data_IF_123827153970
#
_entry.id   IF_123827153970
#
_cell.length_a   1.000
_cell.length_b   1.000
_cell.length_c   1.000
_cell.angle_alpha   90.00
_cell.angle_beta   90.00
_cell.angle_gamma   90.00
#
_symmetry.space_group_name_H-M   'P 1'
#
loop_
_entity.id
_entity.type
_entity.pdbx_description
1 polymer ?
#
# COMPACT_ATOMS: atom_id res chain seq x y z
N UNK A 1 15.51 -49.82 -5.15
CA UNK A 1 14.73 -48.89 -4.16
C UNK A 1 13.83 -47.94 -5.42
N UNK A 2 12.57 -47.88 -5.23
CA UNK A 2 11.90 -47.13 -6.55
C UNK A 2 12.14 -45.39 -6.04
N UNK A 3 12.71 -44.45 -6.83
CA UNK A 3 13.03 -43.64 -6.65
C UNK A 3 11.29 -42.42 -6.41
N UNK A 4 11.62 -42.21 -5.20
CA UNK A 4 10.24 -41.01 -4.75
C UNK A 4 10.12 -40.00 -6.20
N UNK A 5 8.97 -40.04 -6.42
CA UNK A 5 8.78 -38.83 -7.36
C UNK A 5 8.23 -37.67 -6.77
N UNK A 6 8.02 -36.32 -6.15
CA UNK A 6 7.04 -35.61 -6.22
C UNK A 6 5.73 -35.74 -6.81
N UNK A 7 5.86 -35.29 -8.08
CA UNK A 7 5.25 -35.22 -9.34
C UNK A 7 3.91 -36.06 -9.00
N UNK A 8 4.32 -37.88 -8.91
CA UNK A 8 3.36 -38.25 -9.02
C UNK A 8 2.31 -38.97 -7.60
N UNK A 9 3.02 -38.03 -6.37
CA UNK A 9 1.66 -37.22 -5.28
C UNK A 9 0.63 -36.67 -6.02
N UNK A 10 -0.50 -36.93 -5.71
CA UNK A 10 -1.93 -35.80 -5.79
C UNK A 10 -1.25 -34.59 -5.08
N UNK A 11 -2.19 -34.04 -5.91
CA UNK A 11 -1.91 -31.78 -5.64
C UNK A 11 -1.98 -31.83 -4.29
N UNK A 12 -3.29 -32.55 -3.90
CA UNK A 12 -3.11 -31.71 -2.14
C UNK A 12 -2.36 -32.23 -1.15
N UNK A 13 -1.79 -33.67 -1.41
CA UNK A 13 -0.39 -33.73 -0.35
C UNK A 13 1.28 -32.71 -0.99
N UNK A 14 1.20 -32.82 -2.27
CA UNK A 14 1.97 -31.76 -2.98
C UNK A 14 1.74 -30.54 -2.19
N UNK A 15 0.63 -29.79 -1.80
CA UNK A 15 0.14 -28.62 -1.27
C UNK A 15 0.59 -28.72 0.37
N UNK A 16 0.64 -29.28 0.71
CA UNK A 16 0.71 -30.23 1.89
C UNK A 16 2.10 -29.96 2.84
N UNK A 17 3.16 -30.75 1.48
CA UNK A 17 4.37 -30.53 1.97
C UNK A 17 4.66 -29.35 1.59
N UNK A 18 4.54 -28.80 0.80
CA UNK A 18 5.16 -27.33 0.31
C UNK A 18 4.92 -26.41 1.86
N UNK A 19 3.34 -26.70 2.46
CA UNK A 19 3.31 -26.19 3.93
C UNK A 19 4.23 -26.11 4.82
N UNK A 20 5.39 -27.14 4.71
CA UNK A 20 6.54 -27.06 5.64
C UNK A 20 7.55 -26.69 5.25
N UNK A 21 7.94 -26.30 3.53
CA UNK A 21 8.68 -25.56 3.26
C UNK A 21 8.67 -24.56 2.90
N UNK A 22 7.40 -23.50 2.63
CA UNK A 22 7.45 -21.71 2.61
C UNK A 22 6.23 -21.61 3.43
N UNK A 23 6.20 -20.34 3.58
CA UNK A 23 5.11 -19.63 4.34
C UNK A 23 3.92 -19.86 3.55
N UNK A 24 2.62 -20.36 4.58
CA UNK A 24 1.14 -20.22 3.90
C UNK A 24 0.33 -19.67 4.67
N UNK A 25 -0.72 -19.03 4.92
CA UNK A 25 -2.00 -18.11 5.13
C UNK A 25 -1.37 -17.44 6.36
N UNK A 26 -0.06 -16.61 5.95
CA UNK A 26 0.64 -15.35 6.72
C UNK A 26 0.01 -14.13 6.38
N UNK A 27 -0.10 -13.09 6.93
CA UNK A 27 0.67 -11.45 6.79
C UNK A 27 1.82 -10.93 6.75
N UNK A 28 2.37 -11.12 5.61
CA UNK A 28 3.65 -10.97 5.10
C UNK A 28 3.60 -9.03 5.55
N UNK A 29 4.96 -8.89 5.98
CA UNK A 29 5.15 -7.32 6.04
C UNK A 29 6.61 -7.62 5.99
N UNK A 30 6.81 -6.16 5.07
CA UNK A 30 7.97 -5.63 4.99
C UNK A 30 8.81 -4.26 6.04
N UNK A 31 9.73 -4.24 6.30
CA UNK A 31 10.11 -3.43 7.61
C UNK A 31 11.87 -3.02 7.11
N UNK A 32 11.84 -1.45 6.39
CA UNK A 32 13.36 -1.06 6.23
C UNK A 32 14.26 -1.14 7.02
N UNK A 33 15.11 -1.83 7.41
CA UNK A 33 15.96 -1.84 8.40
C UNK A 33 17.71 -0.58 8.12
N UNK A 34 17.62 -0.39 6.87
CA UNK A 34 18.59 0.68 6.55
C UNK A 34 19.08 -0.04 5.18
N UNK A 35 20.22 0.47 4.38
CA UNK A 35 21.20 0.37 3.57
C UNK A 35 22.29 -0.67 3.61
N UNK A 36 22.36 -2.00 2.99
CA UNK A 36 23.29 -2.98 2.42
C UNK A 36 24.40 -1.78 2.21
N UNK A 37 26.01 -2.66 2.68
CA UNK A 37 27.03 -2.02 1.88
C UNK A 37 27.48 -1.37 0.40
N UNK A 38 26.47 -2.00 0.16
CA UNK A 38 25.95 -2.48 -2.06
C UNK A 38 25.41 -0.95 -1.69
N UNK A 39 24.64 -0.48 -0.98
CA UNK A 39 23.90 0.50 -1.40
C UNK A 39 22.27 0.05 -1.91
N UNK A 40 21.98 -0.85 -1.37
CA UNK A 40 20.65 -1.34 -1.78
C UNK A 40 19.98 -1.16 -0.33
N UNK A 41 18.99 -0.55 -0.41
CA UNK A 41 17.74 -1.08 1.08
C UNK A 41 17.82 -2.59 1.43
N UNK A 42 18.04 -2.34 3.41
CA UNK A 42 18.08 -3.88 3.72
C UNK A 42 16.45 -4.08 4.40
N UNK A 43 16.24 -5.38 4.11
CA UNK A 43 14.69 -5.41 4.30
C UNK A 43 14.62 -6.86 5.21
N UNK A 44 13.92 -6.07 6.64
CA UNK A 44 13.44 -7.50 7.25
C UNK A 44 12.03 -7.69 6.74
N UNK A 45 12.06 -9.13 6.56
CA UNK A 45 10.51 -9.68 6.42
C UNK A 45 9.93 -10.47 7.68
N UNK A 46 8.70 -10.14 7.96
CA UNK A 46 7.79 -10.45 9.06
C UNK A 46 6.74 -11.77 8.44
N UNK A 47 6.29 -12.47 9.29
CA UNK A 47 4.98 -12.79 9.43
C UNK A 47 4.20 -13.04 10.42
N UNK A 48 2.65 -12.47 10.13
CA UNK A 48 2.00 -13.09 11.49
C UNK A 48 1.11 -14.04 10.98
N UNK A 49 1.11 -15.12 11.81
CA UNK A 49 -0.26 -16.45 11.59
C UNK A 49 -1.33 -15.88 12.13
N UNK A 50 -2.55 -15.83 11.56
CA UNK A 50 -4.18 -15.91 12.03
C UNK A 50 -4.09 -16.11 13.65
N UNK A 51 -4.48 -14.91 14.11
CA UNK A 51 -4.12 -15.10 15.83
C UNK A 51 -2.92 -14.82 16.21
N UNK A 52 -1.89 -14.41 16.22
CA UNK A 52 -0.54 -14.86 16.77
C UNK A 52 -0.15 -13.19 16.41
N UNK A 53 -0.12 -12.60 18.03
CA UNK A 53 0.66 -11.57 17.95
C UNK A 53 1.72 -11.30 17.44
N UNK A 54 2.53 -12.27 17.94
CA UNK A 54 4.14 -12.05 17.77
C UNK A 54 4.45 -12.46 15.98
N UNK A 55 5.40 -11.18 15.65
CA UNK A 55 6.24 -11.56 14.57
C UNK A 55 6.68 -12.96 14.09
N UNK A 56 6.64 -13.62 13.17
CA UNK A 56 8.30 -14.74 12.94
C UNK A 56 8.92 -13.87 11.61
N UNK A 57 9.90 -14.63 11.75
CA UNK A 57 10.92 -13.64 10.50
C UNK A 57 10.90 -14.53 8.98
N UNK A 58 10.43 -14.37 8.46
CA UNK A 58 10.48 -15.07 6.98
C UNK A 58 11.54 -14.56 6.37
N UNK A 59 12.06 -16.15 5.73
CA UNK A 59 13.50 -16.12 5.25
C UNK A 59 15.07 -15.27 5.49
N UNK A 60 16.18 -15.31 5.07
CA UNK A 60 17.43 -15.21 5.93
C UNK A 60 17.96 -16.17 6.74
N UNK A 61 19.13 -15.88 6.99
CA UNK A 61 20.10 -17.40 7.90
C UNK A 61 19.85 -16.71 9.20
N UNK A 62 19.11 -18.33 9.68
CA UNK A 62 18.80 -18.61 10.83
C UNK A 62 20.10 -18.48 11.82
N UNK A 63 20.94 -18.34 11.40
CA UNK A 63 22.61 -18.56 11.82
C UNK A 63 23.46 -16.41 12.44
N UNK A 64 22.31 -15.65 11.35
CA UNK A 64 22.88 -14.09 11.80
C UNK A 64 22.53 -13.83 13.45
N UNK A 65 23.73 -13.57 14.09
CA UNK A 65 23.94 -13.61 15.67
C UNK A 65 23.06 -12.84 15.91
N UNK A 66 23.19 -11.50 15.41
CA UNK A 66 22.70 -10.06 15.36
C UNK A 66 20.76 -9.60 15.68
N UNK A 67 20.31 -10.58 15.00
CA UNK A 67 18.61 -10.01 15.57
C UNK A 67 17.77 -10.95 16.84
N UNK A 68 18.01 -9.81 17.35
CA UNK A 68 17.11 -10.26 18.45
C UNK A 68 15.96 -11.14 19.16
N UNK A 69 16.01 -12.00 17.49
CA UNK A 69 14.55 -13.16 17.24
C UNK A 69 15.36 -14.20 17.60
N UNK A 70 14.29 -14.65 19.05
CA UNK A 70 14.68 -15.98 19.21
C UNK A 70 14.73 -16.78 18.11
N UNK A 71 16.02 -18.17 18.05
CA UNK A 71 15.69 -18.74 16.90
C UNK A 71 14.74 -19.79 16.73
N UNK A 72 13.52 -20.15 17.44
CA UNK A 72 12.14 -20.75 16.92
C UNK A 72 11.35 -19.63 16.61
N UNK A 73 11.41 -18.08 16.12
CA UNK A 73 10.19 -17.48 15.70
C UNK A 73 10.84 -17.14 14.21
N UNK A 74 11.62 -18.44 13.57
CA UNK A 74 12.07 -17.89 12.08
C UNK A 74 11.61 -19.40 11.11
N UNK A 75 11.22 -18.56 10.24
CA UNK A 75 10.08 -19.60 8.89
C UNK A 75 11.30 -19.22 7.84
N UNK A 76 11.87 -21.03 7.74
CA UNK A 76 12.64 -20.83 6.64
C UNK A 76 11.64 -20.83 5.33
N UNK A 77 12.62 -20.55 4.10
CA UNK A 77 12.21 -20.09 2.84
C UNK A 77 12.64 -20.96 2.02
N UNK A 78 12.55 -22.28 1.62
CA UNK A 78 13.49 -23.01 1.03
C UNK A 78 13.13 -22.45 -0.47
N UNK A 79 13.61 -21.67 -1.20
CA UNK A 79 13.80 -21.06 -2.63
C UNK A 79 14.39 -21.81 -3.31
N UNK A 80 14.71 -22.91 -2.87
CA UNK A 80 15.33 -24.25 -4.31
C UNK A 80 14.24 -25.19 -4.65
N UNK A 81 13.07 -24.90 -4.18
CA UNK A 81 11.53 -25.21 -4.89
C UNK A 81 11.90 -24.78 -6.45
N UNK A 82 11.78 -23.31 -6.08
CA UNK A 82 11.46 -22.75 -7.73
C UNK A 82 12.22 -23.23 -8.69
N UNK A 83 13.29 -23.91 -8.35
CA UNK A 83 14.57 -24.27 -9.37
C UNK A 83 14.27 -25.65 -9.81
N UNK A 84 13.62 -26.27 -9.21
CA UNK A 84 13.86 -27.65 -9.39
C UNK A 84 12.72 -28.16 -10.97
N UNK A 85 11.69 -27.53 -11.19
CA UNK A 85 11.49 -27.29 -12.57
C UNK A 85 9.97 -26.41 -12.31
N UNK A 86 9.56 -26.33 -13.50
CA UNK A 86 8.73 -25.27 -13.73
C UNK A 86 6.93 -25.90 -13.17
N UNK A 87 6.74 -26.66 -13.36
CA UNK A 87 5.14 -27.37 -12.44
C UNK A 87 5.57 -27.05 -10.84
N UNK A 88 6.51 -27.45 -9.99
CA UNK A 88 6.94 -27.51 -8.74
C UNK A 88 6.87 -25.88 -8.77
N UNK A 89 7.45 -25.04 -9.33
CA UNK A 89 7.96 -23.05 -9.32
C UNK A 89 6.60 -22.86 -8.85
N UNK A 90 5.92 -23.40 -10.28
CA UNK A 90 4.54 -22.39 -10.55
C UNK A 90 3.39 -22.93 -9.25
N UNK A 91 3.58 -23.97 -8.56
CA UNK A 91 2.93 -24.64 -7.27
C UNK A 91 3.34 -23.82 -5.93
N UNK A 92 4.83 -23.85 -5.87
CA UNK A 92 5.17 -23.13 -4.77
C UNK A 92 4.67 -21.98 -4.73
N UNK A 93 5.41 -20.80 -6.20
CA UNK A 93 4.61 -19.94 -6.13
C UNK A 93 3.53 -19.34 -5.99
N UNK A 94 2.51 -20.57 -6.36
CA UNK A 94 1.01 -20.05 -5.81
C UNK A 94 0.72 -19.90 -4.54
N UNK A 95 1.57 -20.89 -3.60
CA UNK A 95 1.39 -21.24 -2.02
C UNK A 95 1.85 -19.81 -1.68
N UNK A 96 3.27 -19.50 -1.79
CA UNK A 96 4.11 -18.51 -1.15
C UNK A 96 3.32 -16.86 -1.68
N UNK A 97 2.58 -16.90 -2.88
CA UNK A 97 2.49 -15.73 -3.23
C UNK A 97 0.63 -15.38 -3.23
N UNK A 98 0.18 -16.62 -3.24
CA UNK A 98 -1.13 -16.57 -3.32
C UNK A 98 -2.18 -17.10 -1.97
N UNK A 99 -1.42 -17.60 -0.99
CA UNK A 99 -2.01 -18.61 -0.10
C UNK A 99 -1.27 -17.40 1.17
N UNK A 100 -0.58 -16.58 0.82
CA UNK A 100 -0.45 -15.18 1.93
C UNK A 100 -1.24 -13.71 1.67
N UNK A 101 -1.38 -13.05 3.09
CA UNK A 101 -1.33 -11.67 2.56
C UNK A 101 -0.54 -10.43 2.46
N UNK A 102 -0.03 -10.06 1.19
CA UNK A 102 0.91 -9.48 1.21
C UNK A 102 0.39 -7.41 2.49
N UNK A 103 1.42 -6.72 3.30
CA UNK A 103 1.17 -5.93 3.55
C UNK A 103 1.74 -4.73 3.26
N UNK A 104 1.31 -3.95 2.46
CA UNK A 104 2.17 -2.20 1.75
C UNK A 104 1.78 -1.77 2.91
N UNK A 105 2.87 -0.73 3.40
CA UNK A 105 2.52 0.60 4.16
C UNK A 105 3.48 1.94 3.41
N UNK A 106 2.13 3.33 3.07
CA UNK A 106 1.69 4.17 2.74
C UNK A 106 2.28 5.15 3.43
N UNK A 107 3.50 5.69 3.93
CA UNK A 107 3.89 7.04 4.37
C UNK A 107 3.37 8.14 3.69
N UNK A 108 3.25 9.14 4.47
CA UNK A 108 3.21 10.59 4.09
C UNK A 108 4.54 11.46 4.67
N UNK A 109 5.80 10.41 5.38
CA UNK A 109 6.66 10.95 5.67
C UNK A 109 7.64 10.74 3.64
N UNK A 110 8.98 11.68 3.96
CA UNK A 110 10.10 11.47 3.03
C UNK A 110 9.90 9.71 3.32
N UNK A 111 10.33 9.42 1.93
CA UNK A 111 10.70 7.53 2.17
C UNK A 111 12.01 7.79 1.23
N UNK A 112 12.82 7.04 0.88
CA UNK A 112 14.14 7.07 -0.39
C UNK A 112 13.44 5.96 -1.45
N UNK A 113 13.89 6.83 -2.69
CA UNK A 113 14.41 7.55 -3.16
C UNK A 113 13.55 8.57 -2.73
N UNK A 114 13.92 10.15 -2.60
CA UNK A 114 13.33 11.03 -2.31
C UNK A 114 11.79 11.68 -3.88
N UNK A 115 10.95 10.42 -3.57
CA UNK A 115 10.40 10.60 -4.72
C UNK A 115 9.18 10.76 -4.22
N UNK A 116 8.01 11.01 -5.22
CA UNK A 116 6.25 11.00 -5.39
C UNK A 116 5.86 9.66 -5.23
N UNK A 117 7.15 8.81 -6.63
CA UNK A 117 6.55 7.43 -7.33
C UNK A 117 7.93 6.70 -6.25
N UNK A 118 8.37 6.13 -5.05
CA UNK A 118 8.96 5.29 -4.99
C UNK A 118 8.51 3.59 -4.75
N UNK A 119 9.29 3.06 -5.61
CA UNK A 119 9.39 1.53 -5.47
C UNK A 119 9.47 0.82 -4.37
N UNK A 120 9.98 1.50 -3.34
CA UNK A 120 9.63 0.87 -1.99
C UNK A 120 8.71 0.87 -1.11
N UNK A 121 7.98 1.24 -1.98
CA UNK A 121 5.84 1.25 -1.10
C UNK A 121 6.15 -0.26 -1.44
N UNK A 122 6.87 -1.45 -2.29
CA UNK A 122 6.10 -2.64 -2.40
C UNK A 122 7.64 -3.15 -1.50
N UNK A 123 8.53 -2.93 -0.48
CA UNK A 123 9.64 -3.27 -0.01
C UNK A 123 10.30 -4.05 -0.92
N UNK A 124 10.83 -5.08 -0.90
CA UNK A 124 11.75 -5.87 -1.42
C UNK A 124 11.51 -6.13 -2.84
N UNK A 125 9.74 -6.61 -2.91
CA UNK A 125 8.98 -6.61 -3.92
C UNK A 125 9.27 -5.39 -5.71
N UNK A 126 9.84 -3.92 -4.99
CA UNK A 126 9.79 -2.78 -5.42
C UNK A 126 10.72 -2.79 -6.60
N UNK A 127 11.45 -4.03 -6.56
CA UNK A 127 13.00 -4.46 -7.59
C UNK A 127 12.18 -4.51 -8.86
N UNK A 128 13.03 -3.44 -9.91
CA UNK A 128 12.24 -3.96 -11.16
C UNK A 128 12.46 -5.37 -11.48
N UNK A 129 13.51 -6.28 -11.24
CA UNK A 129 13.36 -7.45 -11.59
C UNK A 129 12.73 -8.92 -10.70
N UNK A 130 11.76 -8.03 -9.87
CA UNK A 130 10.49 -8.61 -9.08
C UNK A 130 9.11 -8.16 -8.79
N UNK A 131 9.05 -7.27 -9.28
CA UNK A 131 7.67 -6.60 -10.13
C UNK A 131 6.79 -7.46 -10.28
N UNK A 132 7.66 -8.22 -11.71
CA UNK A 132 6.61 -9.36 -12.37
C UNK A 132 5.62 -10.27 -11.17
N UNK A 133 6.63 -10.58 -10.25
CA UNK A 133 6.11 -11.39 -8.95
C UNK A 133 5.01 -10.67 -8.40
N UNK A 134 4.42 -9.46 -8.80
CA UNK A 134 3.16 -9.25 -8.14
C UNK A 134 1.82 -9.75 -8.81
N UNK A 135 1.80 -10.58 -10.13
CA UNK A 135 1.42 -11.07 -10.46
C UNK A 135 0.59 -12.42 -9.92
N UNK A 136 1.15 -13.31 -9.05
CA UNK A 136 0.82 -14.11 -7.98
C UNK A 136 0.11 -13.62 -7.09
N UNK A 137 0.36 -12.74 -6.55
CA UNK A 137 -0.06 -12.36 -5.45
C UNK A 137 -2.15 -12.24 -5.61
N UNK A 138 -2.74 -12.72 -4.66
CA UNK A 138 -4.38 -13.01 -4.45
C UNK A 138 -4.76 -12.39 -2.93
N UNK A 139 -3.60 -11.78 -2.00
CA UNK A 139 -4.69 -10.94 -0.97
C UNK A 139 -3.19 -9.65 -1.21
N UNK A 140 -4.00 -8.91 -0.31
CA UNK A 140 -3.63 -7.61 -0.46
C UNK A 140 -3.73 -7.03 1.06
N UNK A 141 -2.63 -5.98 2.09
CA UNK A 141 -3.00 -5.49 2.70
C UNK A 141 -2.46 -4.08 2.81
N UNK A 142 -3.18 -2.83 2.06
CA UNK A 142 -2.87 -1.32 2.16
C UNK A 142 -2.94 -0.82 3.39
N UNK A 143 -1.77 -0.02 4.53
CA UNK A 143 -1.82 0.42 5.51
C UNK A 143 -1.18 2.18 4.95
N UNK A 144 -2.26 2.94 5.08
CA UNK A 144 -2.03 4.31 4.61
C UNK A 144 -2.04 5.37 6.09
N UNK A 145 -1.05 5.61 6.63
CA UNK A 145 -0.23 6.40 7.56
C UNK A 145 -0.70 7.65 7.56
N UNK A 146 -1.24 8.48 8.16
CA UNK A 146 -1.56 9.59 8.45
C UNK A 146 -0.15 10.37 9.12
N UNK A 147 0.96 10.02 9.28
CA UNK A 147 2.12 10.69 10.07
C UNK A 147 2.80 11.75 10.15
N UNK A 148 2.18 13.13 9.26
CA UNK A 148 2.82 14.16 9.30
C UNK A 148 1.32 15.02 8.94
N UNK A 149 0.92 15.76 9.42
CA UNK A 149 -0.45 16.98 9.14
C UNK A 149 0.83 18.27 8.36
N UNK A 150 0.59 17.54 7.08
CA UNK A 150 1.51 18.62 6.03
C UNK A 150 1.00 18.09 4.50
N UNK A 151 0.66 19.66 4.05
CA UNK A 151 0.41 19.38 2.30
C UNK A 151 1.09 18.38 1.55
N UNK A 152 2.44 18.15 1.85
CA UNK A 152 3.48 17.94 1.47
C UNK A 152 3.09 15.78 1.84
N UNK A 153 2.81 15.47 2.61
CA UNK A 153 2.54 14.58 3.09
C UNK A 153 1.04 13.75 2.62
N UNK A 154 0.33 14.62 2.34
CA UNK A 154 -0.89 14.19 1.89
C UNK A 154 -0.52 13.91 -0.02
N UNK A 155 0.19 14.86 -0.45
CA UNK A 155 0.64 14.51 -1.75
C UNK A 155 1.56 13.80 -2.44
N UNK A 156 2.58 13.25 -1.09
CA UNK A 156 3.34 11.93 -1.34
C UNK A 156 2.51 11.14 -1.02
N UNK A 157 1.30 10.36 -0.44
CA UNK A 157 0.59 9.11 -0.01
C UNK A 157 -0.16 9.23 -1.43
N UNK A 158 -1.10 10.26 -1.15
CA UNK A 158 -1.53 10.23 -3.10
C UNK A 158 -0.76 10.03 -4.12
N UNK A 159 0.32 10.67 -4.39
CA UNK A 159 1.31 10.30 -5.82
C UNK A 159 1.95 8.41 -5.37
N UNK A 160 2.08 7.75 -4.04
CA UNK A 160 2.81 6.93 -3.62
C UNK A 160 1.70 5.78 -4.26
N UNK A 161 0.53 5.87 -3.56
CA UNK A 161 -0.98 4.84 -3.87
C UNK A 161 -1.51 4.94 -5.17
N UNK A 162 -1.25 6.33 -6.01
CA UNK A 162 -1.16 6.11 -7.35
C UNK A 162 0.09 5.21 -8.64
N UNK A 163 1.30 5.57 -8.21
CA UNK A 163 2.13 4.74 -8.42
C UNK A 163 1.88 2.64 -8.09
N UNK A 164 1.72 3.11 -6.54
CA UNK A 164 1.26 1.37 -6.07
C UNK A 164 0.21 0.80 -7.29
N UNK A 165 -1.26 1.64 -7.14
CA UNK A 165 -2.33 1.28 -8.48
C UNK A 165 -1.43 1.22 -9.69
N UNK A 166 -0.91 2.21 -10.59
CA UNK A 166 -0.10 1.87 -11.92
C UNK A 166 0.13 0.41 -11.83
N UNK A 167 1.09 0.13 -11.03
CA UNK A 167 2.33 -1.09 -10.76
C UNK A 167 1.61 -2.35 -10.92
N UNK A 168 0.67 -2.00 -9.46
CA UNK A 168 -0.42 -3.60 -9.84
C UNK A 168 -1.02 -3.80 -11.40
N UNK A 169 -2.16 -2.56 -11.77
CA UNK A 169 -2.31 -2.96 -12.74
C UNK A 169 -1.54 -3.39 -14.40
N UNK A 170 -0.60 -3.01 -13.98
CA UNK A 170 0.93 -3.04 -14.93
C UNK A 170 1.68 -4.74 -14.98
N UNK A 171 1.42 -5.28 -13.64
CA UNK A 171 1.84 -6.62 -13.16
C UNK A 171 1.09 -7.65 -12.79
N UNK A 172 -0.35 -7.14 -12.17
CA UNK A 172 -1.14 -7.87 -11.62
C UNK A 172 -1.89 -7.93 -12.30
N UNK A 173 -2.45 -7.59 -13.33
CA UNK A 173 -3.56 -7.53 -14.66
C UNK A 173 -3.50 -9.00 -15.40
N UNK A 174 -4.75 -9.59 -15.73
CA UNK A 174 -4.32 -10.14 -16.22
C UNK A 174 -4.41 -9.86 -18.18
N UNK A 175 -4.07 -10.52 -19.26
CA UNK A 175 -4.14 -10.32 -20.60
C UNK A 175 -5.04 -9.52 -20.95
N UNK A 176 -6.57 -9.30 -20.24
CA UNK A 176 -8.03 -9.13 -20.52
C UNK A 176 -8.19 -7.22 -19.50
N UNK A 177 -6.96 -7.03 -18.72
CA UNK A 177 -6.67 -6.01 -17.56
C UNK A 177 -7.75 -5.88 -16.69
N UNK A 178 -8.14 -7.26 -16.50
CA UNK A 178 -8.71 -8.21 -14.96
C UNK A 178 -7.60 -8.20 -14.41
N UNK A 179 -7.94 -7.68 -12.44
CA UNK A 179 -7.68 -7.87 -11.87
C UNK A 179 -7.04 -9.43 -11.62
N UNK A 180 -6.15 -9.83 -11.12
CA UNK A 180 -6.01 -11.18 -10.56
C UNK A 180 -6.04 -11.16 -8.68
N UNK A 181 -6.23 -10.61 -8.28
CA UNK A 181 -5.99 -10.26 -7.05
C UNK A 181 -7.98 -10.34 -6.58
N UNK A 182 -7.64 -11.15 -5.29
CA UNK A 182 -9.23 -11.50 -5.01
C UNK A 182 -9.87 -10.82 -3.86
N UNK A 183 -8.80 -10.45 -3.34
CA UNK A 183 -8.78 -9.62 -1.93
C UNK A 183 -7.94 -8.63 -1.58
N UNK A 184 -8.69 -7.30 -1.24
CA UNK A 184 -8.21 -5.89 -0.92
C UNK A 184 -8.31 -5.26 0.81
N UNK A 185 -7.57 -5.50 1.58
CA UNK A 185 -7.66 -4.56 2.90
C UNK A 185 -7.36 -3.55 2.68
N UNK A 186 -7.48 -2.61 3.19
CA UNK A 186 -7.22 -0.82 3.16
C UNK A 186 -7.66 -0.34 4.55
N UNK A 187 -6.30 -0.21 5.33
CA UNK A 187 -6.49 0.35 6.81
C UNK A 187 -5.95 1.94 6.81
N UNK A 188 -6.79 2.93 6.57
CA UNK A 188 -6.47 4.68 6.77
C UNK A 188 -6.33 4.90 8.60
N UNK A 189 -5.48 4.79 8.73
CA UNK A 189 -4.17 5.21 10.17
C UNK A 189 -4.40 6.73 10.31
N UNK A 190 -5.40 7.24 11.01
CA UNK A 190 -4.71 8.57 11.71
C UNK A 190 -4.08 8.42 12.79
N UNK A 191 -2.78 8.50 12.92
CA UNK A 191 -1.71 8.43 13.58
C UNK A 191 -2.15 10.07 14.03
N UNK A 192 -3.32 10.16 15.29
CA UNK A 192 -3.19 11.14 16.50
C UNK A 192 -1.81 10.97 16.96
N UNK A 193 -0.56 11.75 17.02
CA UNK A 193 0.49 11.57 17.52
C UNK A 193 0.51 11.49 18.98
N UNK A 194 -0.17 10.42 19.25
CA UNK A 194 0.06 9.25 20.64
C UNK A 194 1.34 9.80 21.16
N UNK A 195 2.07 10.41 22.15
CA UNK A 195 2.97 10.20 22.89
C UNK A 195 3.36 8.85 23.02
N UNK A 196 4.65 8.57 21.87
CA UNK A 196 6.05 7.46 22.84
C UNK A 196 6.95 7.96 23.58
N UNK A 197 6.45 8.14 24.92
CA UNK A 197 7.31 8.38 26.11
C UNK A 197 8.23 7.04 26.03
N UNK A 198 9.44 7.71 26.19
CA UNK A 198 10.24 6.20 26.63
C UNK A 198 11.16 5.50 25.74
N UNK A 199 12.14 5.29 25.20
CA UNK A 199 12.93 5.14 26.49
C UNK A 199 14.84 5.91 25.49
N UNK A 200 15.43 6.76 26.35
CA UNK A 200 16.68 6.93 26.18
C UNK A 200 17.23 8.21 26.38
N UNK A 201 17.52 8.69 27.49
CA UNK A 201 18.62 10.00 27.96
C UNK A 201 18.18 11.12 28.07
N UNK A 202 17.79 11.57 29.19
CA UNK A 202 18.29 12.46 29.89
C UNK A 202 18.66 13.84 29.37
N UNK A 203 17.91 14.99 28.82
CA UNK A 203 18.13 16.38 29.02
C UNK A 203 16.93 16.99 29.02
N UNK A 204 16.97 17.84 30.25
CA UNK A 204 15.73 18.81 30.22
C UNK A 204 15.49 19.08 28.88
N UNK A 205 13.90 19.15 28.58
CA UNK A 205 13.70 20.53 27.10
C UNK A 205 12.40 19.39 27.18
N UNK A 206 11.49 19.88 28.15
CA UNK A 206 10.38 19.38 27.99
C UNK A 206 9.72 20.16 26.42
N UNK A 207 9.75 19.30 25.08
CA UNK A 207 8.57 20.30 24.33
C UNK A 207 7.56 19.41 24.44
N UNK A 208 6.64 19.81 25.10
CA UNK A 208 5.06 19.27 25.07
C UNK A 208 4.75 19.15 23.37
N UNK A 209 4.47 18.61 22.58
CA UNK A 209 4.24 18.58 20.94
C UNK A 209 2.88 18.36 21.65
N UNK A 210 2.07 20.09 21.07
CA UNK A 210 0.66 19.78 21.34
C UNK A 210 0.29 18.93 20.14
N UNK A 211 -0.42 18.16 20.60
CA UNK A 211 -1.58 17.12 19.61
C UNK A 211 -2.71 18.18 18.77
N UNK A 212 -2.34 18.73 17.90
CA UNK A 212 -2.95 19.66 16.82
C UNK A 212 -3.80 18.59 16.11
N UNK A 213 -5.17 18.32 16.69
CA UNK A 213 -6.53 17.94 16.11
C UNK A 213 -5.78 17.52 14.44
N UNK A 214 -5.68 16.44 13.79
CA UNK A 214 -5.45 16.55 12.26
C UNK A 214 -6.69 16.59 11.72
N UNK A 215 -7.07 17.45 10.84
CA UNK A 215 -8.34 17.67 9.86
C UNK A 215 -8.19 16.57 9.23
N UNK A 216 -8.78 15.77 9.57
CA UNK A 216 -8.96 14.41 9.01
C UNK A 216 -9.80 14.79 8.03
N UNK A 217 -10.29 15.75 7.38
CA UNK A 217 -11.28 16.14 6.60
C UNK A 217 -10.16 16.25 4.75
N UNK A 218 -8.74 16.90 5.37
CA UNK A 218 -7.66 17.14 4.56
C UNK A 218 -7.44 15.93 3.45
N UNK A 219 -7.96 14.19 4.24
CA UNK A 219 -6.99 13.49 4.21
C UNK A 219 -7.65 12.51 3.57
N UNK A 220 -9.42 12.59 3.50
CA UNK A 220 -10.35 11.42 2.81
C UNK A 220 -9.88 11.21 1.43
N UNK A 221 -9.94 11.99 0.62
CA UNK A 221 -9.77 11.97 -0.83
C UNK A 221 -8.13 11.69 -1.26
N UNK A 222 -7.54 10.89 -0.40
CA UNK A 222 -6.10 10.41 -0.48
C UNK A 222 -6.00 9.13 -1.04
N UNK A 223 -7.35 8.17 -0.88
CA UNK A 223 -7.28 6.88 -1.40
C UNK A 223 -7.88 6.74 -2.82
N UNK A 224 -7.91 7.78 -3.45
CA UNK A 224 -8.87 8.04 -4.87
C UNK A 224 -8.34 7.40 -5.94
N UNK A 225 -6.90 7.22 -5.84
CA UNK A 225 -5.80 6.26 -6.82
C UNK A 225 -6.47 4.45 -6.76
N UNK A 226 -6.92 4.35 -5.73
CA UNK A 226 -7.49 2.85 -5.16
C UNK A 226 -9.15 2.83 -6.44
N UNK A 227 -9.74 3.78 -7.01
CA UNK A 227 -11.30 3.57 -7.78
C UNK A 227 -10.43 2.80 -9.21
N UNK A 228 -9.49 2.82 -9.29
CA UNK A 228 -8.76 2.36 -10.95
C UNK A 228 -8.31 0.75 -10.73
N UNK A 229 -8.14 0.15 -9.26
CA UNK A 229 -8.78 -1.22 -9.12
C UNK A 229 -9.84 -1.72 -9.41
N UNK A 230 -10.35 -1.71 -10.41
CA UNK A 230 -11.71 -2.17 -10.68
C UNK A 230 -11.67 -4.20 -10.71
N UNK A 231 -12.80 -4.72 -10.39
CA UNK A 231 -12.95 -5.60 -10.49
C UNK A 231 -12.74 -6.99 -9.08
N UNK A 232 -12.10 -6.38 -7.97
CA UNK A 232 -11.89 -7.21 -6.96
C UNK A 232 -12.70 -7.50 -6.00
N UNK A 233 -12.82 -8.82 -5.80
CA UNK A 233 -14.13 -9.55 -5.35
C UNK A 233 -14.35 -8.86 -4.01
N UNK A 234 -13.47 -9.04 -2.90
CA UNK A 234 -13.53 -8.50 -1.50
C UNK A 234 -12.56 -7.77 -1.09
N UNK A 235 -13.33 -6.37 -0.82
CA UNK A 235 -12.53 -5.57 -0.57
C UNK A 235 -13.23 -4.96 1.01
N UNK A 236 -12.42 -4.93 1.73
CA UNK A 236 -12.74 -3.77 3.20
C UNK A 236 -11.73 -2.79 3.22
N UNK A 237 -12.07 -1.73 3.27
CA UNK A 237 -11.64 -0.73 3.85
C UNK A 237 -12.14 0.13 5.21
N UNK A 238 -10.99 0.52 6.21
CA UNK A 238 -11.56 1.37 7.24
C UNK A 238 -10.52 2.12 7.48
N UNK A 239 -11.16 2.68 8.27
CA UNK A 239 -10.01 4.63 9.02
C UNK A 239 -10.92 5.59 7.97
N UNK A 240 -11.81 5.54 6.81
CA UNK A 240 -12.51 6.92 6.74
C UNK A 240 -14.37 6.37 6.88
N UNK A 241 -15.06 7.96 6.23
CA UNK A 241 -16.01 8.11 6.58
C UNK A 241 -16.52 6.87 5.74
N UNK A 242 -17.58 6.28 6.89
CA UNK A 242 -18.97 5.84 6.07
C UNK A 242 -18.90 5.56 4.33
N UNK A 243 -19.80 6.98 4.34
CA UNK A 243 -20.42 7.20 2.57
C UNK A 243 -18.98 6.92 1.68
N UNK A 244 -18.26 7.48 2.12
CA UNK A 244 -16.63 7.49 1.04
C UNK A 244 -16.48 5.80 1.12
N UNK A 245 -16.13 5.23 2.58
CA UNK A 245 -15.71 3.42 2.47
C UNK A 245 -16.75 3.25 1.77
N UNK A 246 -18.31 3.20 1.73
CA UNK A 246 -18.80 2.29 0.35
C UNK A 246 -19.01 3.06 -1.20
N UNK A 247 -18.79 4.17 -1.53
CA UNK A 247 -18.29 4.53 -2.71
C UNK A 247 -17.46 3.87 -2.89
N UNK A 248 -15.96 4.18 -2.64
CA UNK A 248 -14.62 3.37 -2.74
C UNK A 248 -14.76 1.80 -2.86
N UNK A 249 -15.37 1.20 -1.82
CA UNK A 249 -15.75 -0.27 -2.37
C UNK A 249 -16.76 -0.67 -3.41
N UNK A 250 -17.97 0.30 -3.96
CA UNK A 250 -18.52 -0.09 -4.68
C UNK A 250 -17.29 0.30 -6.36
N UNK A 251 -16.46 0.88 -6.12
CA UNK A 251 -15.80 1.22 -7.17
C UNK A 251 -14.63 0.70 -7.58
N UNK A 252 -14.16 -0.03 -6.65
CA UNK A 252 -13.13 -1.23 -6.61
C UNK A 252 -13.44 -2.46 -7.03
N UNK A 253 -14.89 -2.79 -6.21
CA UNK A 253 -15.96 -3.99 -7.23
C UNK A 253 -16.04 -4.10 -8.34
N UNK A 254 -15.45 -2.94 -8.77
CA UNK A 254 -16.76 -2.83 -10.79
C UNK A 254 -18.03 -2.34 -10.42
N UNK A 255 -18.94 -2.28 -9.24
CA UNK A 255 -19.95 -2.40 -9.06
C UNK A 255 -19.88 -0.28 -9.18
N UNK A 256 -21.82 0.03 -9.63
CA UNK A 256 -22.34 1.35 -9.21
C UNK A 256 -21.27 2.54 -10.56
N UNK A 257 -21.51 2.02 -11.67
CA UNK A 257 -21.49 3.22 -12.75
C UNK A 257 -19.84 3.51 -12.78
N UNK A 258 -19.50 4.89 -13.45
CA UNK A 258 -18.76 5.40 -13.98
C UNK A 258 -17.95 6.27 -13.11
N UNK A 259 -17.08 6.36 -12.55
CA UNK A 259 -16.65 7.72 -11.78
C UNK A 259 -16.17 8.52 -12.57
N UNK A 260 -16.12 10.01 -12.62
CA UNK A 260 -16.23 11.47 -13.81
C UNK A 260 -15.04 11.95 -12.62
N UNK A 261 -14.30 12.37 -13.87
CA UNK A 261 -13.39 13.49 -13.24
C UNK A 261 -14.14 15.06 -12.90
N UNK A 262 -13.86 15.25 -11.51
CA UNK A 262 -14.43 16.73 -11.07
C UNK A 262 -13.61 18.00 -12.41
N UNK A 263 -14.89 18.26 -12.90
CA UNK A 263 -14.48 19.99 -13.40
C UNK A 263 -13.97 20.89 -12.43
N UNK A 264 -13.00 21.19 -12.48
CA UNK A 264 -12.02 22.26 -11.51
C UNK A 264 -11.96 23.33 -12.65
N UNK A 265 -12.72 24.72 -12.00
CA UNK A 265 -12.02 26.09 -12.99
C UNK A 265 -10.88 26.30 -12.60
N UNK A 266 -10.42 26.63 -14.04
CA UNK A 266 -9.01 27.24 -14.04
C UNK A 266 -9.06 28.88 -14.60
N UNK A 267 -7.72 29.14 -13.41
CA UNK A 267 -7.53 30.32 -13.15
C UNK A 267 -6.57 30.77 -13.72
N UNK A 268 -6.32 32.16 -14.14
CA UNK A 268 -4.90 32.81 -14.65
C UNK A 268 -4.07 33.40 -14.08
N UNK A 269 -3.27 32.86 -13.44
CA UNK A 269 -2.18 32.86 -12.36
C UNK A 269 -0.68 33.67 -13.42
N UNK A 270 -0.34 35.16 -12.60
CA UNK A 270 1.04 35.36 -13.43
C UNK A 270 2.17 34.55 -12.20
N UNK A 271 2.77 33.92 -13.57
CA UNK A 271 4.32 33.44 -12.43
C UNK A 271 5.62 34.17 -12.89
N UNK A 272 7.04 34.36 -12.21
CA UNK A 272 7.92 34.58 -13.10
C UNK A 272 8.75 34.11 -13.01
N UNK A 273 8.91 33.80 -14.88
CA UNK A 273 9.98 33.19 -15.79
C UNK A 273 10.92 32.54 -15.04
N UNK A 274 11.78 32.82 -14.42
CA UNK A 274 12.70 32.46 -13.22
C UNK A 274 13.04 33.54 -11.92
N UNK A 275 13.68 33.47 -10.90
CA UNK A 275 13.45 34.11 -9.14
C UNK A 275 13.85 35.56 -9.79
N UNK A 276 15.05 35.22 -10.87
CA UNK A 276 15.27 37.25 -10.89
C UNK A 276 15.27 38.14 -12.17
N UNK A 277 14.38 37.19 -13.24
CA UNK A 277 13.26 37.59 -14.33
C UNK A 277 12.62 38.62 -14.10
N UNK A 278 12.44 39.85 -14.54
CA UNK A 278 11.51 40.53 -14.89
C UNK A 278 10.35 40.69 -15.72
N UNK A 279 10.28 39.26 -16.12
CA UNK A 279 8.98 38.35 -17.18
C UNK A 279 8.14 37.40 -16.16
N UNK A 280 7.09 37.91 -16.66
CA UNK A 280 5.78 37.16 -15.97
C UNK A 280 5.20 36.39 -17.43
N UNK A 281 4.98 35.29 -16.97
CA UNK A 281 4.55 34.40 -17.59
C UNK A 281 2.92 34.14 -17.57
N UNK A 282 1.76 34.00 -17.75
CA UNK A 282 0.23 34.16 -17.57
C UNK A 282 0.48 32.52 -17.72
N UNK A 283 -0.22 31.39 -16.66
CA UNK A 283 -0.08 29.89 -16.51
C UNK A 283 -1.44 29.94 -15.48
N UNK A 284 -2.01 29.03 -16.29
CA UNK A 284 -3.74 29.06 -16.14
C UNK A 284 -3.24 27.42 -14.83
N UNK A 285 -3.75 27.57 -13.94
CA UNK A 285 -3.95 26.75 -12.50
C UNK A 285 -5.47 26.66 -12.05
N UNK A 286 -5.36 25.26 -11.76
CA UNK A 286 -6.73 24.42 -11.07
C UNK A 286 -7.12 25.81 -10.05
N UNK A 287 -8.35 25.78 -9.55
CA UNK A 287 -8.61 26.33 -8.55
C UNK A 287 -8.91 25.35 -7.44
N UNK A 288 -8.58 23.57 -7.67
CA UNK A 288 -8.65 22.73 -6.81
C UNK A 288 -7.15 22.46 -5.57
N UNK A 289 -7.60 22.59 -4.28
CA UNK A 289 -6.61 22.62 -3.19
C UNK A 289 -6.26 20.94 -3.18
N UNK A 290 -4.96 20.95 -2.64
CA UNK A 290 -4.31 19.99 -2.74
C UNK A 290 -4.90 18.63 -1.69
N UNK A 291 -6.05 19.13 -1.04
CA UNK A 291 -7.17 17.73 -0.43
C UNK A 291 -7.81 17.86 -1.06
N UNK A 292 -8.44 18.37 -2.32
CA UNK A 292 -9.96 18.18 -2.46
C UNK A 292 -9.64 17.37 -3.80
N UNK A 293 -11.22 16.34 -3.64
CA UNK A 293 -10.97 15.19 -4.44
C UNK A 293 -10.59 15.68 -6.08
N UNK A 294 -10.03 14.28 -6.87
CA UNK A 294 -10.03 14.87 -8.44
C UNK A 294 -11.00 13.90 -8.96
N UNK A 295 -12.11 13.02 -8.13
CA UNK A 295 -13.15 12.33 -8.75
C UNK A 295 -14.55 12.84 -8.41
N UNK A 296 -15.78 12.99 -9.16
CA UNK A 296 -16.99 13.18 -8.54
C UNK A 296 -17.59 12.36 -7.83
N UNK A 297 -16.98 12.33 -6.34
CA UNK A 297 -17.54 11.13 -5.42
C UNK A 297 -19.07 11.58 -5.48
N UNK A 298 -19.40 12.80 -5.42
CA UNK A 298 -20.48 13.36 -4.72
C UNK A 298 -22.00 12.80 -5.84
N UNK A 299 -21.37 13.22 -7.14
CA UNK A 299 -22.39 12.58 -7.89
C UNK A 299 -22.54 10.46 -8.39
N UNK A 300 -21.44 10.15 -7.88
CA UNK A 300 -21.45 9.12 -7.82
C UNK A 300 -22.13 8.27 -6.67
N UNK A 301 -22.18 8.75 -5.04
CA UNK A 301 -22.63 8.92 -4.16
C UNK A 301 -24.58 8.78 -4.50
N UNK A 302 -24.59 9.40 -5.26
CA UNK A 302 -25.75 9.99 -5.48
C UNK A 302 -26.60 9.40 -6.21
N UNK A 303 -25.86 8.58 -7.27
CA UNK A 303 -25.92 7.56 -8.50
C UNK A 303 -26.51 5.94 -7.94
N UNK A 304 -25.91 6.02 -6.12
CA UNK A 304 -25.43 4.36 -6.17
C UNK A 304 -26.00 4.46 -4.53
N UNK A 305 -27.06 5.35 -4.46
CA UNK A 305 -27.92 5.82 -3.19
C UNK A 305 -27.15 5.40 -1.79
N UNK A 306 -25.87 5.95 -1.77
CA UNK A 306 -25.21 6.37 -0.79
C UNK A 306 -25.47 7.35 -0.03
N UNK A 307 -25.95 7.20 1.33
CA UNK A 307 -26.25 8.32 1.85
C UNK A 307 -24.90 9.35 2.82
N UNK A 308 -25.36 10.86 1.72
CA UNK A 308 -24.16 11.23 2.13
C UNK A 308 -24.28 12.18 3.17
N UNK A 309 -23.31 13.13 3.26
CA UNK A 309 -23.37 14.14 5.07
C UNK A 309 -24.00 15.56 4.53
N UNK A 310 -24.84 16.36 5.00
CA UNK A 310 -25.03 17.43 4.71
C UNK A 310 -24.42 18.35 4.45
N UNK A 311 -23.48 18.62 4.69
CA UNK A 311 -22.73 19.61 4.62
C UNK A 311 -21.27 19.11 3.58
N UNK A 312 -21.55 18.02 2.56
CA UNK A 312 -20.49 17.68 1.65
C UNK A 312 -19.83 18.28 0.34
N UNK A 313 -20.55 19.49 0.22
CA UNK A 313 -20.47 20.37 -0.67
C UNK A 313 -19.12 21.50 -0.01
N UNK A 314 -18.55 21.33 0.89
CA UNK A 314 -17.64 22.03 1.65
C UNK A 314 -16.35 21.42 1.11
N UNK A 315 -16.61 20.46 0.96
CA UNK A 315 -15.21 19.81 -0.04
C UNK A 315 -15.18 20.59 -1.25
N UNK A 316 -15.93 20.35 -2.08
CA UNK A 316 -16.06 21.21 -3.43
C UNK A 316 -16.10 23.22 -3.36
N UNK A 317 -16.65 23.37 -2.35
CA UNK A 317 -15.94 24.79 -1.87
C UNK A 317 -14.84 25.61 -2.19
N UNK A 318 -14.71 26.96 -3.23
CA UNK A 318 -13.90 27.65 -3.51
C UNK A 318 -13.64 28.55 -2.50
N UNK A 319 -13.12 28.23 -0.79
CA UNK A 319 -13.13 29.23 0.07
C UNK A 319 -12.31 30.36 -0.78
N UNK A 320 -12.39 32.10 -0.62
CA UNK A 320 -11.90 32.80 -1.05
C UNK A 320 -11.53 33.76 -0.14
#
# INVERSE_FOLDING_TARGET
MTDFRLLDLPAELRYHVYSFLIPQNMAITFEHCGWLESGEPDWTTNGFRNGEDVPSKVGGNHFYRNTSVRRWNHITVETQLFRVNKFVSNEALSVLYGSNTYKFTVHGQTMWPKSLRSPFVFGPLGHPDRLPLLRNLRSIHIEVISDVNSHWAVKRQRSRLEYLVETLKEHADDSDQKPLLDNLKVDFQFVSQMTVESIYRNTAGHIAHLCIPMNMEKFIFGLESLSSLRGIKDVEITGLPEWYTKCLQLSIQGKGGDLKETDWLLVGTRRRVSRNSAHWKKQLVSTRKWHQPTLDWKEFAECNDVTTPVDIDKFWAIER
#
